data_IF_951267103942
#
_entry.id   IF_951267103942
#
_cell.length_a   1.000
_cell.length_b   1.000
_cell.length_c   1.000
_cell.angle_alpha   90.00
_cell.angle_beta   90.00
_cell.angle_gamma   90.00
#
_symmetry.space_group_name_H-M   'P 1'
#
loop_
_entity.id
_entity.type
_entity.pdbx_description
1 polymer ?
#
# COMPACT_ATOMS: atom_id res chain seq x y z
N UNK A 1 0.35 21.98 10.48
CA UNK A 1 0.02 20.71 11.12
C UNK A 1 -0.66 19.84 10.14
N UNK A 2 0.21 18.56 9.95
CA UNK A 2 -0.16 17.47 9.56
C UNK A 2 -1.38 16.92 10.27
N UNK A 3 -2.38 16.89 8.62
CA UNK A 3 -3.48 16.82 9.51
C UNK A 3 -3.61 15.00 9.32
N UNK A 4 -3.49 14.40 10.85
CA UNK A 4 -3.38 13.13 10.93
C UNK A 4 -5.11 12.80 10.42
N UNK A 5 -4.89 11.63 9.94
CA UNK A 5 -6.41 11.14 9.47
C UNK A 5 -6.64 10.83 10.16
N UNK A 6 -8.63 10.19 9.81
CA UNK A 6 -9.45 9.78 10.90
C UNK A 6 -8.25 8.31 11.73
N UNK A 7 -8.51 8.44 13.05
CA UNK A 7 -7.80 7.50 13.25
C UNK A 7 -8.24 6.14 13.48
N UNK A 8 -7.78 4.97 13.41
CA UNK A 8 -8.23 3.64 12.74
C UNK A 8 -8.66 3.20 11.22
N UNK A 9 -8.77 4.66 10.12
CA UNK A 9 -8.92 4.89 8.91
C UNK A 9 -7.46 4.14 7.80
N UNK A 10 -6.43 4.23 8.46
CA UNK A 10 -5.25 3.57 7.58
C UNK A 10 -5.57 1.91 7.74
N UNK A 11 -4.88 1.57 6.58
CA UNK A 11 -4.55 0.02 6.48
C UNK A 11 -4.04 -0.95 7.80
N UNK A 12 -4.78 -1.98 7.97
CA UNK A 12 -4.06 -2.91 8.71
C UNK A 12 -3.46 -3.97 7.99
N UNK A 13 -2.66 -5.41 8.58
CA UNK A 13 -2.15 -6.72 8.25
C UNK A 13 -1.55 -5.90 7.10
N UNK A 14 -0.70 -4.88 6.72
CA UNK A 14 -0.06 -4.94 5.05
C UNK A 14 1.04 -6.21 5.36
N UNK A 15 1.26 -6.86 3.90
CA UNK A 15 2.31 -7.89 3.97
C UNK A 15 2.90 -7.73 2.47
N UNK A 16 3.69 -7.98 1.91
CA UNK A 16 4.24 -8.06 0.60
C UNK A 16 5.03 -9.76 0.62
N UNK A 17 4.75 -10.68 -0.68
CA UNK A 17 5.37 -11.41 -1.10
C UNK A 17 5.84 -11.53 -2.32
N UNK A 18 6.96 -12.14 -2.78
CA UNK A 18 7.73 -12.07 -3.84
C UNK A 18 7.75 -13.32 -4.15
N UNK A 19 7.35 -13.72 -5.74
CA UNK A 19 7.61 -14.82 -6.26
C UNK A 19 7.39 -14.82 -7.64
N UNK A 20 7.69 -15.89 -8.56
CA UNK A 20 8.28 -16.07 -9.78
C UNK A 20 9.10 -15.02 -10.57
N UNK A 21 10.30 -14.60 -9.13
CA UNK A 21 11.56 -14.07 -9.41
C UNK A 21 11.22 -13.09 -9.70
N UNK A 22 10.27 -12.03 -9.84
CA UNK A 22 9.94 -10.67 -10.17
C UNK A 22 8.94 -9.63 -10.04
N UNK A 23 7.67 -11.21 -9.33
CA UNK A 23 6.17 -10.40 -9.16
C UNK A 23 6.51 -10.18 -7.70
N UNK A 24 5.30 -8.99 -6.68
CA UNK A 24 5.28 -8.90 -5.90
C UNK A 24 4.22 -8.69 -5.10
N UNK A 25 3.59 -9.41 -4.78
CA UNK A 25 2.28 -9.25 -4.32
C UNK A 25 2.25 -8.72 -3.13
N UNK A 26 1.75 -7.37 -2.91
CA UNK A 26 1.16 -6.76 -1.81
C UNK A 26 -0.29 -7.19 -1.25
N UNK A 27 -0.85 -7.36 -0.26
CA UNK A 27 -2.08 -7.58 0.20
C UNK A 27 -2.35 -6.89 1.69
N UNK A 28 -3.88 -5.92 1.84
CA UNK A 28 -3.83 -5.37 3.19
C UNK A 28 -4.99 -5.94 3.73
N UNK A 29 -5.64 -5.13 4.77
CA UNK A 29 -6.96 -5.11 4.98
C UNK A 29 -7.73 -3.91 5.24
N UNK A 30 -8.35 -3.06 4.92
CA UNK A 30 -9.56 -2.22 5.10
C UNK A 30 -9.30 -1.58 6.59
N UNK A 31 -8.77 -0.05 7.01
CA UNK A 31 -8.93 0.14 8.39
C UNK A 31 -10.03 -0.13 9.12
N UNK A 32 -10.16 -0.67 10.32
CA UNK A 32 -11.74 -0.98 11.11
C UNK A 32 -12.81 0.14 11.26
N UNK A 33 -12.44 1.56 10.86
CA UNK A 33 -12.52 3.05 11.17
C UNK A 33 -13.02 3.65 9.86
N UNK A 34 -12.53 2.76 8.70
CA UNK A 34 -12.46 3.73 7.35
C UNK A 34 -13.76 3.62 6.62
N UNK A 35 -14.08 4.55 6.50
CA UNK A 35 -15.38 5.13 5.58
C UNK A 35 -15.98 4.30 4.51
N UNK A 36 -17.33 3.45 4.43
CA UNK A 36 -17.39 2.50 3.46
C UNK A 36 -16.68 2.94 1.67
N UNK A 37 -16.74 4.12 1.48
CA UNK A 37 -16.61 4.82 0.49
C UNK A 37 -15.11 4.68 0.16
N UNK A 38 -13.60 4.51 1.10
CA UNK A 38 -12.63 4.49 1.25
C UNK A 38 -12.13 4.01 -0.30
N UNK A 39 -11.28 4.48 -0.94
CA UNK A 39 -10.23 3.73 -1.97
C UNK A 39 -8.87 3.89 -1.32
N UNK A 40 -8.15 3.03 -1.18
CA UNK A 40 -6.72 2.77 -1.06
C UNK A 40 -6.03 3.10 -2.34
N UNK A 41 -4.80 3.61 -1.87
CA UNK A 41 -3.56 3.73 -3.21
C UNK A 41 -2.43 3.14 -2.80
N UNK A 42 -1.69 2.32 -2.92
CA UNK A 42 -0.12 1.64 -2.76
C UNK A 42 1.12 2.21 -3.89
N UNK A 43 1.76 3.06 -2.93
CA UNK A 43 2.88 3.47 -3.79
C UNK A 43 4.22 2.67 -3.02
N UNK A 44 5.50 2.37 -4.00
CA UNK A 44 6.39 1.93 -3.07
C UNK A 44 7.89 2.74 -3.55
N UNK A 45 9.32 2.81 -3.04
CA UNK A 45 10.31 3.11 -3.72
C UNK A 45 11.06 2.34 -2.89
N UNK A 46 12.00 2.09 -4.00
CA UNK A 46 13.47 1.30 -3.40
C UNK A 46 14.23 2.36 -3.29
N UNK A 47 15.23 1.73 -1.86
CA UNK A 47 16.13 2.57 -1.19
C UNK A 47 17.46 2.88 -2.22
N UNK A 48 17.33 4.29 -2.27
CA UNK A 48 18.69 5.02 -2.96
C UNK A 48 18.09 5.59 -4.41
N UNK A 49 16.89 4.80 -4.73
CA UNK A 49 16.12 5.26 -5.69
C UNK A 49 15.50 6.69 -5.69
N UNK A 50 15.26 7.58 -6.47
CA UNK A 50 13.96 8.63 -6.21
C UNK A 50 12.44 8.48 -7.03
N UNK A 51 12.45 7.61 -7.67
CA UNK A 51 11.35 7.16 -8.34
C UNK A 51 10.14 6.71 -7.34
N UNK A 52 9.23 7.55 -6.82
CA UNK A 52 7.59 6.17 -6.45
C UNK A 52 7.09 5.77 -7.41
N UNK A 53 6.88 4.69 -7.28
CA UNK A 53 6.25 3.50 -7.85
C UNK A 53 5.13 3.19 -7.43
N UNK A 54 3.88 3.87 -8.33
CA UNK A 54 2.22 3.51 -8.12
C UNK A 54 1.70 1.73 -8.46
N UNK A 55 1.11 1.26 -7.55
CA UNK A 55 0.60 -0.27 -7.70
C UNK A 55 0.03 0.34 -9.48
N UNK A 56 0.81 -1.26 -10.40
CA UNK A 56 -0.10 -1.67 -11.99
C UNK A 56 -1.11 -2.19 -11.30
N UNK A 57 -1.30 -3.04 -10.80
CA UNK A 57 -2.09 -4.23 -11.01
C UNK A 57 -2.84 -4.06 -9.38
N UNK A 58 -3.76 -3.40 -9.35
CA UNK A 58 -5.05 -3.60 -8.01
C UNK A 58 -5.73 -4.63 -7.54
N UNK A 59 -5.32 -5.39 -6.45
CA UNK A 59 -6.53 -6.41 -6.04
C UNK A 59 -7.55 -5.80 -5.36
N UNK A 60 -8.80 -6.34 -5.88
CA UNK A 60 -10.01 -5.51 -5.09
C UNK A 60 -10.69 -6.24 -4.38
N UNK A 61 -11.63 -6.08 -3.48
CA UNK A 61 -12.81 -6.98 -2.69
C UNK A 61 -14.07 -6.57 -3.55
N UNK A 62 -15.07 -7.30 -3.12
CA UNK A 62 -16.51 -7.02 -3.50
C UNK A 62 -17.15 -5.33 -3.66
N UNK A 63 -16.81 -4.36 -2.75
CA UNK A 63 -16.94 -3.52 -3.03
C UNK A 63 -16.01 -2.61 -3.89
N UNK A 64 -15.22 -3.39 -4.72
CA UNK A 64 -14.26 -2.30 -5.59
C UNK A 64 -13.09 -1.54 -4.69
N UNK A 65 -12.83 -1.95 -3.48
CA UNK A 65 -12.00 -1.36 -2.69
C UNK A 65 -10.66 -1.85 -3.03
N UNK A 66 -9.38 -0.88 -2.85
CA UNK A 66 -8.09 -1.70 -3.26
C UNK A 66 -7.55 -2.28 -1.77
N UNK A 67 -7.88 -3.66 -1.96
CA UNK A 67 -7.06 -4.32 -0.96
C UNK A 67 -5.82 -5.20 -0.96
N UNK A 68 -5.35 -5.08 -1.94
CA UNK A 68 -3.62 -5.53 -2.60
C UNK A 68 -3.44 -5.15 -3.81
N UNK A 69 -1.76 -5.33 -4.27
CA UNK A 69 -1.16 -4.52 -5.06
C UNK A 69 -0.45 -6.18 -6.21
N UNK A 70 -0.43 -6.33 -7.04
CA UNK A 70 0.81 -6.59 -7.93
C UNK A 70 1.27 -5.42 -8.79
N UNK A 71 2.91 -5.73 -8.46
CA UNK A 71 4.06 -4.93 -9.09
C UNK A 71 4.59 -6.54 -9.62
N UNK A 72 4.76 -5.89 -11.45
CA UNK A 72 5.47 -6.55 -11.52
C UNK A 72 7.16 -5.99 -12.13
N UNK A 73 8.11 -6.82 -12.63
CA UNK A 73 9.51 -6.15 -12.52
C UNK A 73 10.36 -5.75 -11.68
N UNK A 74 9.82 -6.29 -10.16
CA UNK A 74 10.48 -5.92 -9.07
C UNK A 74 11.89 -7.01 -9.29
N UNK A 75 13.02 -5.75 -9.07
CA UNK A 75 14.50 -6.50 -9.12
C UNK A 75 14.56 -6.87 -7.42
N UNK A 76 14.81 -8.24 -7.45
CA UNK A 76 15.53 -8.46 -5.92
C UNK A 76 16.48 -8.45 -5.32
N UNK A 77 17.12 -8.05 -4.64
CA UNK A 77 18.12 -7.37 -3.87
C UNK A 77 18.17 -7.11 -2.11
N UNK A 78 19.35 -6.61 -1.64
CA UNK A 78 19.47 -7.30 -0.30
C UNK A 78 19.19 -5.62 0.57
N UNK A 79 18.14 -4.79 -0.63
CA UNK A 79 17.65 -3.58 -0.14
C UNK A 79 16.20 -3.35 -0.17
N UNK A 80 16.18 -2.33 1.24
CA UNK A 80 15.09 -2.16 1.72
C UNK A 80 14.03 -1.25 0.93
N UNK A 81 12.79 -1.21 0.80
CA UNK A 81 12.16 -1.08 0.29
C UNK A 81 11.05 0.51 1.21
N UNK A 82 10.55 1.20 1.08
CA UNK A 82 9.47 2.66 1.20
C UNK A 82 8.28 2.28 0.61
N UNK A 83 7.12 1.71 1.53
CA UNK A 83 5.96 1.39 1.16
C UNK A 83 5.43 2.18 1.94
N UNK A 84 4.06 3.13 0.89
CA UNK A 84 2.88 3.76 1.57
C UNK A 84 1.78 3.71 0.73
N UNK A 85 1.10 3.74 1.92
CA UNK A 85 -0.43 3.43 1.21
C UNK A 85 -1.37 4.54 1.74
N UNK A 86 -1.64 5.44 0.53
CA UNK A 86 -3.20 6.76 1.38
C UNK A 86 -4.28 6.15 1.02
N UNK A 87 -4.95 6.95 1.50
CA UNK A 87 -6.72 6.55 1.39
C UNK A 87 -7.40 7.79 0.76
N UNK A 88 -8.05 7.97 0.14
CA UNK A 88 -9.65 8.71 0.08
C UNK A 88 -10.83 8.39 0.75
N UNK A 89 -11.39 9.38 0.57
CA UNK A 89 -12.90 9.41 1.16
C UNK A 89 -13.45 10.80 1.00
N UNK A 90 -14.73 10.79 0.67
CA UNK A 90 -15.65 11.89 0.41
C UNK A 90 -15.31 13.11 1.08
N UNK A 91 -15.21 12.57 2.61
CA UNK A 91 -16.03 13.47 3.59
C UNK A 91 -14.89 13.15 5.10
N UNK A 92 -14.27 12.56 4.80
CA UNK A 92 -13.33 11.68 5.63
C UNK A 92 -12.01 11.99 5.03
N UNK A 93 -10.80 12.48 6.00
CA UNK A 93 -9.07 12.47 5.56
C UNK A 93 -8.85 11.23 6.41
N UNK A 94 -8.31 9.87 5.58
CA UNK A 94 -7.69 8.73 5.64
C UNK A 94 -6.53 9.08 6.47
N UNK A 95 -5.70 8.14 7.35
CA UNK A 95 -4.56 7.96 7.91
C UNK A 95 -3.90 7.28 6.17
N UNK A 96 -2.84 7.66 6.20
CA UNK A 96 -1.86 6.67 5.63
C UNK A 96 -1.37 5.89 6.27
N UNK A 97 -0.50 4.52 5.85
CA UNK A 97 0.17 3.65 5.98
C UNK A 97 1.55 3.93 6.14
N UNK A 98 2.84 3.52 6.51
CA UNK A 98 4.00 3.79 5.90
C UNK A 98 4.64 2.56 6.80
N UNK A 99 5.88 1.85 5.77
CA UNK A 99 6.28 1.19 6.04
C UNK A 99 7.83 0.79 5.55
N UNK A 100 8.88 0.60 5.75
CA UNK A 100 10.31 -0.06 5.59
C UNK A 100 10.33 -1.52 5.39
N UNK A 101 9.87 -1.93 4.49
CA UNK A 101 10.25 -3.63 4.24
C UNK A 101 11.34 -4.30 3.62
N UNK A 102 12.12 -5.13 3.74
CA UNK A 102 12.93 -6.16 3.59
C UNK A 102 12.85 -7.12 2.14
N UNK A 103 13.19 -6.68 0.87
CA UNK A 103 13.09 -7.65 0.21
C UNK A 103 13.91 -8.90 -0.20
N UNK A 104 13.77 -9.71 0.55
CA UNK A 104 14.35 -11.14 0.33
C UNK A 104 14.03 -12.17 -0.58
#
# INVERSE_FOLDING_TARGET
>A
PVLAGMNGSAIENFSCVIYNIFLMNCTWQAGRDAPADTQYFLYWQKSGEDNQMECELYIRDENRRNTGCIFQNVSIGIEKAYFLVNGSSKDSLIQFYDEYIDLY
#
